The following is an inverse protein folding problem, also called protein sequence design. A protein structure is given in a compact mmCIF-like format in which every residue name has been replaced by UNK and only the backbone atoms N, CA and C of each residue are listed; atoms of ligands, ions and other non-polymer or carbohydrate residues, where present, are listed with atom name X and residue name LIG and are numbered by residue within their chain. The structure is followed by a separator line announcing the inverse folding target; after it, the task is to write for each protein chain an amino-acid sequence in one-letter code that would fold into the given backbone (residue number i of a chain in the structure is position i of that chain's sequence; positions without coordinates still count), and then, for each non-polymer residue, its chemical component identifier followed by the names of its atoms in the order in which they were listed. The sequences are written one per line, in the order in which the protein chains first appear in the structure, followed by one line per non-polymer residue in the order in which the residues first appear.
data_IF_294671458996
#
_entry.id   IF_294671458996
#
_cell.length_a   1.000
_cell.length_b   1.000
_cell.length_c   1.000
_cell.angle_alpha   90.00
_cell.angle_beta   90.00
_cell.angle_gamma   90.00
#
_symmetry.space_group_name_H-M   'P 1'
#
loop_
_entity.id
_entity.type
_entity.pdbx_description
1 polymer ?
#
# COMPACT_ATOMS: atom_id res chain seq x y z
N UNK A 1 -39.04 26.77 -7.15
CA UNK A 1 -39.63 26.63 -5.86
C UNK A 1 -38.22 25.35 -5.84
N UNK A 2 -37.63 25.62 -4.60
CA UNK A 2 -36.79 25.24 -4.24
C UNK A 2 -36.15 23.62 -3.38
N UNK A 3 -36.16 23.00 -4.29
CA UNK A 3 -35.57 21.20 -3.19
C UNK A 3 -33.95 21.70 -3.63
N UNK A 4 -33.73 22.15 -2.23
CA UNK A 4 -32.14 21.69 -2.12
C UNK A 4 -32.29 20.42 -1.32
N UNK A 5 -31.60 19.23 -2.24
CA UNK A 5 -31.01 17.61 -1.36
C UNK A 5 -29.96 18.45 -0.83
N UNK A 6 -29.62 18.99 0.33
CA UNK A 6 -28.18 18.61 1.03
C UNK A 6 -28.58 17.04 1.42
N UNK A 7 -27.61 16.05 0.84
CA UNK A 7 -26.87 14.64 1.33
C UNK A 7 -25.34 15.35 1.60
N UNK A 8 -25.87 15.64 2.57
CA UNK A 8 -24.15 15.84 3.93
C UNK A 8 -23.73 14.24 3.79
N UNK A 9 -23.10 13.98 3.00
CA UNK A 9 -22.16 12.84 2.89
C UNK A 9 -21.30 13.20 4.26
N UNK A 10 -21.23 12.89 5.24
CA UNK A 10 -20.09 12.86 6.46
C UNK A 10 -19.53 11.23 6.58
N UNK A 11 -18.36 12.11 5.07
CA UNK A 11 -17.29 11.15 5.48
C UNK A 11 -16.48 11.01 6.83
N UNK A 12 -16.67 9.71 7.66
CA UNK A 12 -15.59 9.83 8.48
C UNK A 12 -15.24 8.83 7.65
N UNK A 13 -13.92 9.62 7.06
CA UNK A 13 -12.43 8.38 6.66
C UNK A 13 -11.52 8.14 7.39
N UNK A 14 -11.93 6.75 7.23
CA UNK A 14 -11.12 5.67 8.70
C UNK A 14 -9.79 6.06 7.73
N UNK A 15 -8.85 6.73 8.46
CA UNK A 15 -7.44 6.94 7.78
C UNK A 15 -6.62 5.37 7.79
N UNK A 16 -6.88 4.63 6.60
CA UNK A 16 -6.21 3.14 7.23
C UNK A 16 -5.01 3.87 6.71
N UNK A 17 -4.11 4.21 7.47
CA UNK A 17 -2.69 4.43 7.67
C UNK A 17 -1.83 3.24 7.23
N UNK A 18 -1.71 3.15 5.91
CA UNK A 18 -0.61 1.88 5.26
C UNK A 18 0.44 2.15 5.76
N UNK A 19 0.55 2.44 7.45
CA UNK A 19 2.17 2.98 7.76
C UNK A 19 2.22 1.26 8.59
N UNK A 20 3.14 0.08 8.11
CA UNK A 20 2.98 -1.04 8.77
C UNK A 20 3.41 -0.80 10.49
N UNK A 21 2.39 -1.23 11.16
CA UNK A 21 2.67 -0.68 12.61
C UNK A 21 4.39 -1.04 13.31
N UNK A 22 5.18 -1.42 12.80
CA UNK A 22 5.99 -1.62 13.01
C UNK A 22 7.28 -0.24 12.54
N UNK A 23 6.66 0.56 11.44
CA UNK A 23 7.33 1.49 10.86
C UNK A 23 7.22 2.76 12.53
N UNK A 24 5.75 3.04 12.70
CA UNK A 24 5.50 3.82 13.66
C UNK A 24 6.37 3.40 15.30
N UNK A 25 6.22 2.26 15.85
CA UNK A 25 6.74 1.65 16.64
C UNK A 25 8.58 2.38 16.35
N UNK A 26 9.23 2.18 15.09
CA UNK A 26 10.77 2.29 14.92
C UNK A 26 10.82 3.64 15.37
N UNK A 27 10.39 4.22 13.96
CA UNK A 27 10.57 5.71 14.79
C UNK A 27 10.07 6.76 15.74
N UNK A 28 9.05 5.63 16.35
CA UNK A 28 8.81 6.45 17.40
C UNK A 28 9.94 5.97 18.66
N UNK A 29 10.42 4.23 18.41
CA UNK A 29 11.64 4.42 19.77
C UNK A 29 13.18 5.07 19.34
N UNK A 30 13.41 5.15 18.02
CA UNK A 30 14.52 5.57 17.39
C UNK A 30 14.62 6.84 17.11
N UNK A 31 13.69 7.48 16.47
CA UNK A 31 14.00 8.86 15.95
C UNK A 31 15.08 9.02 14.56
N UNK A 32 14.58 8.61 14.20
CA UNK A 32 16.17 7.82 13.08
C UNK A 32 16.36 8.82 11.89
N UNK A 33 17.93 8.86 11.63
CA UNK A 33 18.13 9.99 11.12
C UNK A 33 17.70 9.77 9.75
N UNK A 34 17.08 10.24 9.14
CA UNK A 34 16.67 10.23 7.61
C UNK A 34 15.25 9.27 7.34
N UNK A 35 15.03 8.89 5.91
CA UNK A 35 13.47 8.04 6.00
C UNK A 35 14.08 6.37 5.67
N UNK A 36 13.45 5.71 6.79
CA UNK A 36 13.41 4.41 7.40
C UNK A 36 12.61 4.30 5.77
N UNK A 37 13.20 2.98 5.36
CA UNK A 37 12.56 2.20 4.11
C UNK A 37 12.36 0.95 4.67
N UNK A 38 11.57 -0.12 3.70
CA UNK A 38 11.01 -1.48 4.08
C UNK A 38 12.59 -2.13 4.18
N UNK A 39 14.18 -1.87 3.50
CA UNK A 39 15.28 -2.27 3.98
C UNK A 39 15.72 -2.36 5.15
N UNK A 40 14.91 -1.56 5.44
CA UNK A 40 15.14 -1.72 7.19
C UNK A 40 15.26 -3.08 7.70
N UNK A 41 14.01 -3.74 7.33
CA UNK A 41 13.97 -5.22 7.75
C UNK A 41 13.77 -6.09 6.82
N UNK A 42 13.73 -5.78 6.05
CA UNK A 42 13.32 -6.76 4.19
C UNK A 42 14.60 -6.77 3.34
N UNK A 43 15.00 -7.72 2.98
CA UNK A 43 16.07 -7.72 1.61
C UNK A 43 15.42 -7.44 0.39
N UNK A 44 13.94 -7.11 0.32
CA UNK A 44 13.27 -7.60 -0.72
C UNK A 44 12.00 -7.80 -0.06
N UNK A 45 11.25 -7.12 -0.01
CA UNK A 45 9.81 -7.39 0.81
C UNK A 45 8.95 -8.66 -0.05
N UNK A 46 8.53 -9.65 0.65
CA UNK A 46 8.55 -10.05 2.05
C UNK A 46 9.46 -10.02 2.56
N UNK A 47 10.80 -10.91 1.72
CA UNK A 47 11.86 -11.43 2.90
C UNK A 47 12.60 -10.84 3.87
N UNK A 48 12.76 -11.41 4.62
CA UNK A 48 13.67 -10.47 5.74
C UNK A 48 14.84 -10.46 5.34
N UNK A 49 15.58 -9.56 5.91
CA UNK A 49 16.62 -9.67 6.41
C UNK A 49 17.57 -10.42 7.52
N UNK A 50 18.77 -10.18 7.39
CA UNK A 50 18.82 -10.61 9.03
C UNK A 50 18.66 -10.14 10.15
N UNK A 51 18.22 -8.69 10.38
CA UNK A 51 17.62 -7.92 11.20
C UNK A 51 16.41 -8.47 11.58
N UNK A 52 15.73 -8.14 9.98
CA UNK A 52 14.56 -8.42 10.62
C UNK A 52 14.09 -9.51 10.70
N UNK A 53 14.53 -10.43 10.24
CA UNK A 53 14.51 -11.84 11.21
C UNK A 53 15.25 -11.89 12.76
N UNK A 54 16.11 -11.32 13.28
CA UNK A 54 15.96 -11.34 14.91
C UNK A 54 15.30 -10.46 15.28
N UNK A 55 14.34 -9.48 14.43
CA UNK A 55 13.20 -8.31 15.56
C UNK A 55 12.12 -9.73 15.42
N UNK A 56 11.91 -10.16 14.14
CA UNK A 56 10.82 -11.33 14.33
C UNK A 56 10.82 -12.82 15.35
N UNK A 57 12.37 -13.25 15.76
CA UNK A 57 12.52 -13.44 16.31
C UNK A 57 11.74 -12.96 18.40
N UNK A 58 12.30 -11.91 18.07
CA UNK A 58 12.20 -11.10 19.49
C UNK A 58 10.98 -10.68 19.85
N UNK A 59 9.76 -11.44 18.59
CA UNK A 59 8.57 -10.25 18.59
C UNK A 59 7.63 -11.21 19.71
N UNK A 60 7.18 -10.33 20.99
CA UNK A 60 6.03 -10.74 22.18
C UNK A 60 4.69 -10.86 21.26
N UNK A 61 3.99 -11.72 21.38
CA UNK A 61 2.73 -12.01 21.20
C UNK A 61 2.69 -11.54 19.65
N UNK A 62 3.35 -11.62 18.43
CA UNK A 62 3.32 -11.15 17.09
C UNK A 62 3.51 -9.52 17.47
N UNK A 63 3.81 -8.75 18.10
CA UNK A 63 3.59 -7.74 18.21
C UNK A 63 5.37 -6.50 17.97
N UNK A 64 5.83 -6.08 17.68
CA UNK A 64 7.18 -4.90 17.59
C UNK A 64 6.60 -4.23 18.75
N UNK A 65 7.92 -4.17 19.73
CA UNK A 65 7.37 -3.00 20.44
C UNK A 65 8.94 -2.25 21.05
N UNK A 66 8.74 -1.75 21.37
CA UNK A 66 9.85 -0.73 21.98
C UNK A 66 10.96 -1.39 22.78
N UNK A 67 10.38 -2.22 23.63
CA UNK A 67 11.53 -3.33 24.05
C UNK A 67 12.03 -4.63 23.39
N UNK A 68 11.37 -4.85 22.23
CA UNK A 68 12.11 -5.99 21.80
C UNK A 68 12.70 -5.28 20.56
N UNK A 69 12.88 -3.95 20.12
CA UNK A 69 13.37 -3.41 19.28
C UNK A 69 14.70 -3.07 20.15
N UNK A 70 14.78 -2.41 21.55
CA UNK A 70 16.17 -2.26 22.59
C UNK A 70 16.76 -3.38 22.80
N UNK A 71 16.08 -4.69 22.53
CA UNK A 71 16.88 -6.04 22.83
C UNK A 71 17.52 -5.90 22.12
N UNK A 72 17.64 -5.48 21.05
CA UNK A 72 18.86 -5.72 19.96
C UNK A 72 19.67 -4.68 19.72
N UNK A 73 19.51 -3.84 20.41
CA UNK A 73 20.29 -2.43 20.39
C UNK A 73 22.29 -2.39 20.33
N UNK A 74 22.21 -3.75 20.80
CA UNK A 74 23.74 -3.70 20.88
C UNK A 74 24.11 -5.51 20.19
N UNK A 75 23.71 -5.68 19.20
CA UNK A 75 23.92 -6.67 18.28
C UNK A 75 24.47 -6.38 17.01
N UNK A 76 25.13 -6.61 16.08
CA UNK A 76 25.92 -6.55 15.18
C UNK A 76 24.65 -7.62 14.07
N UNK A 77 23.95 -7.20 13.47
CA UNK A 77 23.25 -8.39 12.77
C UNK A 77 23.24 -8.81 11.38
N UNK A 78 24.48 -8.08 10.89
CA UNK A 78 24.94 -8.50 9.60
C UNK A 78 26.14 -8.40 9.52
N UNK A 79 27.28 -8.42 10.89
CA UNK A 79 28.66 -9.12 11.30
C UNK A 79 29.46 -7.76 10.67
N UNK A 80 29.07 -6.38 10.56
CA UNK A 80 30.32 -5.44 9.97
C UNK A 80 30.84 -4.55 11.17
N UNK A 81 30.85 -4.61 12.21
CA UNK A 81 31.22 -3.92 13.12
C UNK A 81 30.97 -2.78 14.20
N UNK A 82 29.46 -2.58 13.53
CA UNK A 82 28.56 -1.79 13.97
C UNK A 82 27.16 -2.39 14.57
N UNK A 83 26.86 -1.74 15.86
CA UNK A 83 25.63 -2.06 16.38
C UNK A 83 24.06 -1.63 16.08
N UNK A 84 23.24 -2.18 15.73
CA UNK A 84 21.84 -2.01 15.02
C UNK A 84 21.35 -0.61 15.68
N UNK A 85 21.88 0.00 17.04
CA UNK A 85 21.55 0.65 17.13
C UNK A 85 22.36 2.38 16.88
N UNK A 86 23.79 1.91 16.54
CA UNK A 86 24.45 3.17 16.07
C UNK A 86 24.34 3.02 14.39
N UNK A 87 23.82 1.79 13.45
CA UNK A 87 23.68 2.42 12.36
C UNK A 87 22.08 3.05 12.09
N UNK A 88 20.93 2.50 12.90
CA UNK A 88 20.07 3.34 12.92
C UNK A 88 19.73 4.62 12.87
N UNK A 89 20.76 4.68 14.06
CA UNK A 89 21.24 6.33 14.17
C UNK A 89 22.12 7.32 13.05
N UNK A 90 23.06 6.32 12.14
CA UNK A 90 23.45 6.61 11.38
C UNK A 90 22.66 6.98 10.32
N UNK A 91 21.24 6.12 10.14
CA UNK A 91 20.60 6.21 9.32
C UNK A 91 21.26 4.85 7.94
N UNK A 92 22.06 3.97 8.58
CA UNK A 92 22.74 3.02 8.14
C UNK A 92 21.61 1.91 8.10
N UNK A 93 21.93 0.51 7.22
CA UNK A 93 20.86 -0.56 7.74
C UNK A 93 21.56 -1.51 8.26
N UNK A 94 20.82 -1.90 9.79
CA UNK A 94 21.13 -3.36 10.29
C UNK A 94 21.37 -4.36 10.11
N UNK A 95 21.08 -4.40 8.71
CA UNK A 95 20.96 -5.59 7.59
C UNK A 95 21.61 -5.70 6.37
N UNK A 96 22.07 -4.96 6.42
CA UNK A 96 23.05 -4.85 5.07
C UNK A 96 24.65 -4.33 5.56
N UNK A 97 25.70 -5.47 5.15
CA UNK A 97 27.08 -5.02 5.77
C UNK A 97 27.81 -4.10 4.85
N UNK A 98 27.30 -3.87 4.13
CA UNK A 98 27.71 -2.50 2.57
C UNK A 98 27.10 -0.96 3.29
N UNK A 99 26.28 -1.18 4.23
CA UNK A 99 25.94 0.36 5.02
C UNK A 99 26.06 0.31 6.28
N UNK A 100 26.75 1.04 6.88
CA UNK A 100 27.56 1.36 8.36
C UNK A 100 27.85 2.22 8.01
N UNK A 101 27.90 2.32 9.20
CA UNK A 101 27.96 4.26 9.77
C UNK A 101 30.00 4.31 9.32
N UNK A 102 30.44 5.40 8.37
CA UNK A 102 32.19 5.31 8.49
C UNK A 102 32.55 5.77 10.18
N UNK A 103 33.29 4.26 10.61
CA UNK A 103 34.12 4.33 11.82
C UNK A 103 35.53 3.50 11.13
N UNK A 104 36.28 4.11 11.53
CA UNK A 104 37.85 4.09 10.98
C UNK A 104 38.00 2.60 11.29
N UNK A 105 38.52 2.20 10.16
CA UNK A 105 38.49 0.78 9.09
C UNK A 105 39.57 -0.05 10.03
N UNK A 106 39.56 -1.39 10.88
CA UNK A 106 40.00 -2.15 10.38
C UNK A 106 40.00 -3.05 9.59
N UNK A 107 40.82 -3.34 8.56
CA UNK A 107 40.53 -4.45 7.10
C UNK A 107 40.28 -5.61 7.64
N UNK A 108 38.84 -6.09 7.29
CA UNK A 108 38.46 -7.88 7.59
C UNK A 108 38.96 -8.11 6.24
N UNK A 109 39.87 -8.53 6.21
CA UNK A 109 40.33 -9.79 4.78
C UNK A 109 39.23 -10.13 4.29
N UNK A 110 39.25 -9.95 2.98
CA UNK A 110 38.11 -10.31 2.02
C UNK A 110 37.83 -11.81 1.85
N UNK A 111 36.44 -12.25 1.33
CA UNK A 111 36.31 -13.55 0.73
C UNK A 111 35.33 -12.52 -0.52
N UNK A 112 35.68 -12.61 -1.82
CA UNK A 112 34.77 -11.94 -2.70
C UNK A 112 33.55 -12.59 -2.72
N UNK A 113 32.10 -11.74 -3.00
CA UNK A 113 31.42 -11.68 -3.01
C UNK A 113 30.30 -12.70 -4.09
N UNK A 114 30.22 -14.00 -3.60
CA UNK A 114 29.46 -14.73 -4.94
C UNK A 114 27.97 -13.63 -5.46
N UNK A 115 28.05 -14.11 -6.84
CA UNK A 115 27.16 -13.73 -7.54
C UNK A 115 25.91 -14.11 -7.09
N UNK A 116 24.85 -12.87 -6.31
CA UNK A 116 23.89 -12.93 -5.97
C UNK A 116 23.23 -13.45 -7.24
N UNK A 117 22.04 -14.49 -7.68
CA UNK A 117 21.73 -14.65 -8.97
C UNK A 117 20.66 -13.37 -9.20
N UNK A 118 21.12 -12.84 -10.37
CA UNK A 118 19.93 -11.88 -10.60
C UNK A 118 18.66 -12.68 -11.44
N UNK A 119 17.87 -12.71 -10.63
CA UNK A 119 16.61 -13.28 -10.89
C UNK A 119 16.06 -12.23 -11.87
N UNK A 120 15.88 -12.76 -12.94
CA UNK A 120 15.57 -11.66 -14.25
C UNK A 120 14.16 -11.63 -14.36
N UNK A 121 14.14 -10.74 -13.50
CA UNK A 121 12.78 -9.71 -13.08
C UNK A 121 12.09 -9.08 -13.94
N UNK A 122 11.95 -9.34 -14.81
CA UNK A 122 10.79 -8.36 -16.40
C UNK A 122 10.02 -7.27 -15.77
N UNK A 123 10.19 -7.53 -14.10
CA UNK A 123 9.19 -6.13 -14.00
C UNK A 123 9.89 -5.85 -12.77
N UNK A 124 10.32 -4.01 -13.06
CA UNK A 124 11.23 -3.57 -12.18
C UNK A 124 10.50 -3.41 -10.65
N UNK A 125 11.52 -3.70 -9.85
CA UNK A 125 11.37 -4.45 -8.53
C UNK A 125 10.68 -2.68 -7.81
N UNK A 126 10.40 -1.85 -8.21
CA UNK A 126 10.00 -0.36 -7.68
C UNK A 126 8.54 -0.53 -7.41
N UNK A 127 7.66 0.22 -6.65
CA UNK A 127 6.61 0.03 -6.25
C UNK A 127 5.35 0.92 -7.50
N UNK A 128 5.29 -0.24 -8.48
CA UNK A 128 4.34 0.57 -9.55
C UNK A 128 3.09 0.14 -8.88
N UNK A 129 2.68 -0.42 -7.70
CA UNK A 129 1.57 -0.68 -7.03
C UNK A 129 0.92 0.32 -6.57
N UNK A 130 1.05 1.82 -6.58
CA UNK A 130 -0.43 2.92 -6.30
C UNK A 130 -0.58 3.24 -7.31
N UNK A 131 0.23 3.34 -8.48
CA UNK A 131 0.00 3.81 -9.80
C UNK A 131 -0.92 2.42 -10.42
N UNK A 132 -0.64 1.28 -11.10
CA UNK A 132 -2.06 0.67 -11.24
C UNK A 132 -2.92 0.30 -11.08
N UNK A 133 -2.91 0.50 -9.41
CA UNK A 133 -4.08 0.66 -8.63
C UNK A 133 -5.03 1.28 -8.03
N UNK A 134 -4.03 2.59 -7.60
CA UNK A 134 -4.84 4.55 -7.82
C UNK A 134 -5.49 4.89 -8.75
N UNK A 135 -5.10 4.37 -10.38
CA UNK A 135 -5.22 4.72 -11.54
C UNK A 135 -7.06 4.26 -11.77
N UNK A 136 -7.61 3.19 -11.54
CA UNK A 136 -8.96 2.84 -11.95
C UNK A 136 -9.49 3.81 -10.79
N UNK A 137 -9.68 3.77 -9.20
CA UNK A 137 -10.06 4.67 -8.41
C UNK A 137 -10.45 5.71 -8.92
N UNK A 138 -9.21 6.73 -9.22
CA UNK A 138 -8.86 8.08 -9.31
C UNK A 138 -9.92 8.33 -10.80
N UNK A 139 -9.73 7.57 -11.87
CA UNK A 139 -10.43 7.90 -13.14
C UNK A 139 -11.83 7.53 -13.04
N UNK A 140 -12.09 6.39 -11.96
CA UNK A 140 -13.70 6.36 -11.67
C UNK A 140 -14.59 7.47 -11.00
N UNK A 141 -13.86 8.09 -10.10
CA UNK A 141 -14.51 9.01 -9.13
C UNK A 141 -14.36 10.35 -9.85
N UNK A 142 -13.50 10.35 -10.81
CA UNK A 142 -13.41 11.57 -11.64
C UNK A 142 -14.90 11.72 -12.51
N UNK A 143 -15.07 10.23 -13.32
CA UNK A 143 -16.13 9.99 -14.01
C UNK A 143 -17.91 10.31 -13.06
N UNK A 144 -17.33 9.80 -12.09
CA UNK A 144 -18.63 10.36 -10.74
C UNK A 144 -18.62 11.59 -10.65
N UNK A 145 -17.37 12.39 -10.05
CA UNK A 145 -17.17 13.95 -10.24
C UNK A 145 -18.29 14.77 -11.68
N UNK A 146 -17.82 14.28 -13.01
CA UNK A 146 -17.87 15.29 -13.94
C UNK A 146 -19.69 15.09 -14.44
N UNK A 147 -20.12 13.51 -13.92
CA UNK A 147 -21.45 12.95 -14.00
C UNK A 147 -22.43 13.97 -13.50
N UNK A 148 -21.85 14.48 -11.75
CA UNK A 148 -22.51 15.30 -10.71
C UNK A 148 -22.37 16.88 -11.60
N UNK A 149 -21.40 17.43 -12.47
CA UNK A 149 -21.44 18.46 -12.66
C UNK A 149 -21.80 18.62 -14.18
N UNK A 150 -22.02 17.51 -14.74
CA UNK A 150 -23.31 17.40 -16.10
C UNK A 150 -24.55 17.93 -15.54
N UNK A 151 -24.81 17.79 -14.56
CA UNK A 151 -26.23 17.36 -13.94
C UNK A 151 -26.07 18.86 -13.21
N UNK A 152 -25.56 19.32 -12.60
CA UNK A 152 -25.54 20.90 -12.45
C UNK A 152 -25.90 21.73 -13.56
N UNK A 153 -24.92 21.55 -14.67
CA UNK A 153 -24.62 22.32 -16.11
C UNK A 153 -25.91 22.05 -16.57
N UNK A 154 -26.42 21.42 -16.77
CA UNK A 154 -27.51 20.40 -17.73
C UNK A 154 -26.61 20.20 -18.83
N UNK A 155 -25.62 19.46 -18.72
CA UNK A 155 -24.73 19.45 -19.88
C UNK A 155 -24.99 17.42 -20.34
N UNK A 156 -25.64 17.67 -21.42
CA UNK A 156 -25.48 16.44 -21.36
C UNK A 156 -24.25 15.37 -22.53
N UNK A 157 -23.46 16.21 -22.52
CA UNK A 157 -21.72 16.20 -23.44
C UNK A 157 -20.96 15.10 -22.45
N UNK A 158 -21.02 16.23 -21.49
CA UNK A 158 -20.19 15.63 -20.35
C UNK A 158 -20.89 15.04 -19.26
N UNK A 159 -21.78 14.44 -19.22
CA UNK A 159 -22.70 13.36 -18.38
C UNK A 159 -22.20 11.82 -19.67
N UNK A 160 -22.18 12.27 -20.83
CA UNK A 160 -21.90 11.17 -21.62
C UNK A 160 -20.13 10.39 -21.06
N UNK A 161 -19.26 11.72 -21.43
CA UNK A 161 -17.65 11.64 -21.12
C UNK A 161 -18.09 10.80 -19.73
N UNK A 162 -18.86 11.80 -18.74
CA UNK A 162 -18.63 11.12 -17.23
C UNK A 162 -18.57 9.55 -17.33
N UNK A 163 -19.84 8.81 -17.93
CA UNK A 163 -20.01 7.57 -17.69
C UNK A 163 -19.31 6.53 -18.44
N UNK A 164 -18.56 7.24 -19.69
CA UNK A 164 -17.22 6.75 -20.72
C UNK A 164 -16.40 6.41 -19.33
N UNK A 165 -16.05 7.33 -18.48
CA UNK A 165 -14.67 7.46 -17.62
C UNK A 165 -15.39 6.50 -16.64
N UNK A 166 -16.19 6.65 -16.15
CA UNK A 166 -16.56 5.64 -14.85
C UNK A 166 -16.33 3.99 -15.56
N UNK A 167 -16.79 3.80 -16.86
CA UNK A 167 -16.69 2.60 -17.06
C UNK A 167 -15.35 2.04 -17.55
N UNK A 168 -14.49 2.98 -18.06
CA UNK A 168 -12.88 2.69 -18.03
C UNK A 168 -12.21 2.56 -16.68
N UNK A 169 -12.85 3.59 -15.74
CA UNK A 169 -12.12 2.75 -14.49
C UNK A 169 -12.72 1.44 -13.69
N UNK A 170 -14.18 1.12 -13.83
CA UNK A 170 -14.48 0.12 -13.57
C UNK A 170 -13.89 -1.50 -14.35
N UNK A 171 -13.74 -1.18 -15.37
CA UNK A 171 -12.83 -2.35 -16.17
C UNK A 171 -11.37 -2.50 -16.05
N UNK A 172 -10.74 -1.00 -15.91
CA UNK A 172 -9.19 -1.18 -15.56
C UNK A 172 -8.82 -1.92 -14.34
N UNK A 173 -9.64 -1.58 -13.06
CA UNK A 173 -9.82 -1.88 -11.83
C UNK A 173 -10.02 -3.89 -11.76
N UNK A 174 -10.66 -4.76 -12.93
CA UNK A 174 -10.43 -6.00 -13.41
C UNK A 174 -8.91 -6.43 -13.50
N UNK A 175 -7.92 -5.65 -14.08
CA UNK A 175 -6.64 -5.72 -14.29
C UNK A 175 -6.10 -5.81 -13.20
N UNK A 176 -6.12 -4.81 -12.37
CA UNK A 176 -5.44 -4.22 -10.97
C UNK A 176 -5.59 -5.29 -9.83
N UNK A 177 -7.09 -5.59 -9.79
CA UNK A 177 -7.20 -7.28 -8.73
C UNK A 177 -6.47 -8.35 -9.60
N UNK A 178 -7.11 -8.75 -10.48
CA UNK A 178 -5.46 -9.69 -11.27
C UNK A 178 -3.99 -10.09 -11.00
N UNK A 179 -4.22 -8.62 -11.35
CA UNK A 179 -2.48 -8.21 -11.19
C UNK A 179 -1.94 -8.64 -9.41
N UNK A 180 -2.91 -7.78 -9.13
CA UNK A 180 -2.71 -8.05 -7.05
C UNK A 180 -2.87 -9.08 -6.66
N UNK A 181 -3.37 -10.06 -7.62
CA UNK A 181 -3.42 -11.02 -6.84
C UNK A 181 -2.34 -12.20 -7.49
N UNK A 182 -1.61 -11.96 -8.29
CA UNK A 182 -0.77 -12.53 -9.22
C UNK A 182 0.28 -11.72 -8.17
N UNK A 183 0.68 -10.76 -7.64
CA UNK A 183 1.52 -10.30 -6.98
C UNK A 183 1.73 -10.71 -5.46
N UNK A 184 0.66 -10.80 -4.69
CA UNK A 184 0.05 -11.52 -3.37
C UNK A 184 0.92 -13.19 -3.68
N UNK A 185 -0.01 -13.71 -4.84
CA UNK A 185 0.60 -15.45 -4.79
C UNK A 185 2.51 -15.26 -4.91
N UNK A 186 3.38 -14.24 -5.89
CA UNK A 186 4.46 -14.49 -6.40
C UNK A 186 5.38 -14.19 -4.72
N UNK A 187 4.42 -12.99 -3.98
CA UNK A 187 5.29 -12.98 -2.79
C UNK A 187 5.05 -13.68 -1.42
N UNK A 188 4.06 -14.71 -1.72
CA UNK A 188 4.19 -15.95 -0.93
C UNK A 188 3.29 -15.56 -0.12
N UNK A 189 1.87 -14.75 -0.23
CA UNK A 189 0.98 -14.10 1.14
C UNK A 189 0.32 -14.94 0.54
N UNK A 190 -0.65 -15.41 2.18
CA UNK A 190 -1.93 -16.37 2.40
C UNK A 190 -3.04 -15.54 1.70
N UNK A 191 -3.97 -16.66 1.14
CA UNK A 191 -5.26 -15.57 0.72
C UNK A 191 -6.14 -16.07 1.91
N UNK A 192 -6.15 -16.38 2.94
CA UNK A 192 -6.97 -17.15 3.75
C UNK A 192 -7.62 -15.77 4.67
N UNK A 193 -8.82 -16.30 5.64
CA UNK A 193 -9.29 -15.13 6.10
C UNK A 193 -8.38 -15.03 7.47
N UNK A 194 -8.42 -13.78 8.21
CA UNK A 194 -7.48 -13.18 9.34
C UNK A 194 -6.49 -12.48 8.77
N UNK A 195 -5.88 -12.71 7.28
CA UNK A 195 -4.65 -11.42 7.00
C UNK A 195 -5.11 -10.49 6.23
N UNK A 196 -4.21 -9.67 7.02
CA UNK A 196 -4.77 -8.05 6.12
C UNK A 196 -4.77 -8.10 4.57
N UNK A 197 -3.99 -8.99 3.93
CA UNK A 197 -3.85 -9.35 2.56
C UNK A 197 -5.15 -9.74 1.94
N UNK A 198 -5.79 -10.88 2.72
CA UNK A 198 -7.37 -11.02 2.01
C UNK A 198 -8.30 -10.23 2.76
N UNK A 199 -8.28 -9.40 3.75
CA UNK A 199 -9.03 -8.61 3.65
C UNK A 199 -9.14 -7.41 2.60
N UNK A 200 -7.59 -6.32 2.15
CA UNK A 200 -7.76 -6.12 1.09
C UNK A 200 -7.85 -6.13 -0.11
N UNK A 201 -7.68 -7.50 -0.46
CA UNK A 201 -8.17 -8.19 -1.84
C UNK A 201 -10.27 -8.43 -1.45
N UNK A 202 -10.22 -8.46 -0.68
CA UNK A 202 -11.99 -8.60 -0.34
C UNK A 202 -12.64 -7.16 -0.63
N UNK A 203 -12.11 -6.04 -0.23
CA UNK A 203 -11.91 -4.37 -0.18
C UNK A 203 -12.06 -4.48 -1.80
N UNK A 204 -11.47 -4.74 -2.65
CA UNK A 204 -10.77 -4.92 -3.85
C UNK A 204 -11.85 -5.39 -4.43
N UNK A 205 -12.24 -6.45 -4.39
CA UNK A 205 -13.24 -6.97 -5.16
C UNK A 205 -14.65 -6.70 -4.91
N UNK A 206 -14.83 -6.07 -3.50
CA UNK A 206 -16.20 -5.73 -3.82
C UNK A 206 -16.56 -4.16 -4.13
N UNK A 207 -15.38 -3.53 -4.05
CA UNK A 207 -14.98 -2.08 -4.57
C UNK A 207 -15.49 -2.61 -6.57
N UNK A 208 -14.47 -2.90 -6.54
CA UNK A 208 -14.72 -3.57 -8.45
C UNK A 208 -16.16 -3.79 -9.04
N UNK A 209 -16.62 -4.75 -7.65
CA UNK A 209 -18.56 -4.70 -8.72
C UNK A 209 -18.92 -3.82 -8.00
N UNK A 210 -18.96 -2.67 -7.44
CA UNK A 210 -19.97 -1.70 -6.92
C UNK A 210 -19.67 -0.35 -8.04
N UNK A 211 -18.61 -0.50 -8.41
CA UNK A 211 -18.40 0.22 -9.56
C UNK A 211 -18.67 -0.27 -10.91
N UNK A 212 -19.08 -1.27 -11.35
CA UNK A 212 -19.13 -2.38 -12.32
C UNK A 212 -20.94 -1.95 -12.17
N UNK A 213 -21.42 -2.20 -10.97
CA UNK A 213 -23.02 -1.87 -10.59
C UNK A 213 -23.68 -0.08 -10.62
N UNK A 214 -22.63 0.37 -10.11
CA UNK A 214 -22.60 2.06 -10.49
C UNK A 214 -23.06 2.12 -11.60
N UNK A 215 -21.72 1.94 -12.88
CA UNK A 215 -21.60 2.38 -13.63
C UNK A 215 -23.18 1.68 -14.80
N UNK A 216 -23.05 0.59 -14.32
CA UNK A 216 -24.84 -0.64 -14.90
C UNK A 216 -25.89 0.39 -15.15
N UNK A 217 -26.12 0.78 -13.46
CA UNK A 217 -27.13 1.29 -13.27
C UNK A 217 -27.23 2.51 -13.60
N UNK A 218 -26.31 3.65 -14.01
CA UNK A 218 -26.50 5.01 -14.41
C UNK A 218 -26.45 4.99 -15.90
N UNK A 219 -26.06 3.64 -16.60
CA UNK A 219 -27.02 3.74 -18.33
C UNK A 219 -28.15 3.31 -17.89
N UNK A 220 -28.52 2.90 -17.02
CA UNK A 220 -30.35 2.16 -17.24
C UNK A 220 -31.17 3.30 -16.53
N UNK A 221 -31.02 3.96 -15.61
CA UNK A 221 -31.04 4.37 -14.65
C UNK A 221 -30.47 6.37 -14.59
N UNK A 222 -30.35 7.24 -15.35
CA UNK A 222 -29.34 8.58 -14.88
C UNK A 222 -29.54 8.90 -13.68
N UNK A 223 -30.91 9.57 -13.94
CA UNK A 223 -31.34 10.54 -12.64
C UNK A 223 -31.78 9.59 -11.47
N UNK A 224 -31.80 8.58 -10.80
CA UNK A 224 -32.46 7.43 -10.38
C UNK A 224 -31.25 8.07 -8.63
N UNK A 225 -32.06 8.04 -7.61
CA UNK A 225 -31.25 8.45 -6.52
C UNK A 225 -30.75 6.97 -6.32
N UNK A 226 -31.40 5.85 -6.24
CA UNK A 226 -30.17 4.44 -6.37
C UNK A 226 -29.13 4.34 -7.26
N UNK A 227 -29.22 5.49 -8.21
CA UNK A 227 -27.37 5.65 -8.79
C UNK A 227 -26.73 6.27 -7.87
N UNK A 228 -26.83 7.29 -7.36
CA UNK A 228 -26.14 8.17 -6.75
C UNK A 228 -25.51 7.58 -5.26
N UNK A 229 -26.59 6.57 -4.82
CA UNK A 229 -26.60 5.56 -3.41
C UNK A 229 -25.33 4.38 -3.81
N UNK A 230 -25.35 4.14 -4.93
CA UNK A 230 -24.49 3.28 -5.50
C UNK A 230 -22.95 3.76 -6.01
N UNK A 231 -23.13 4.90 -6.50
CA UNK A 231 -21.59 5.52 -6.52
C UNK A 231 -21.16 5.53 -5.05
N UNK A 232 -21.95 6.57 -4.62
CA UNK A 232 -21.48 6.92 -2.88
C UNK A 232 -20.72 5.31 -2.44
N UNK A 233 -21.56 4.47 -2.67
CA UNK A 233 -21.05 3.11 -1.95
C UNK A 233 -19.71 2.76 -2.25
N UNK A 234 -20.05 2.56 -3.73
CA UNK A 234 -18.82 2.35 -4.52
C UNK A 234 -17.26 2.94 -4.37
N UNK A 235 -17.56 4.39 -3.70
CA UNK A 235 -16.46 5.36 -3.42
C UNK A 235 -15.95 5.30 -1.77
N UNK A 236 -16.98 4.88 -1.26
CA UNK A 236 -16.14 4.62 0.06
C UNK A 236 -15.74 2.99 0.07
N UNK A 237 -16.06 2.04 -0.28
CA UNK A 237 -15.73 1.13 -0.66
C UNK A 237 -14.01 1.04 -1.25
N UNK A 238 -13.90 1.73 -2.53
CA UNK A 238 -12.87 2.03 -3.03
C UNK A 238 -12.07 2.55 -2.07
N UNK A 239 -12.41 3.65 -0.99
CA UNK A 239 -11.28 4.52 -0.07
C UNK A 239 -11.16 3.23 1.22
N UNK A 240 -12.01 2.24 1.33
CA UNK A 240 -11.36 1.53 2.09
C UNK A 240 -10.40 0.35 2.19
N UNK A 241 -10.39 0.38 0.84
CA UNK A 241 -9.52 -0.72 0.31
C UNK A 241 -8.12 -0.59 0.21
#
# INVERSE_FOLDING_TARGET
MKRAFLLSAFFLVARANAEPAFLETLKATYSPKGEVTCNECHAGPPKRNVYGRAVSEAMIDGKVTAAVLHSLDAKDSDGDGATNLEEIKAGTLPGDPASHPVKAVVPATGTAPKPEPESGDLVPRHSGHPLIIHFPIALFLFGAFLDRMGVRKGDDGLRRGAVVTMWAGAMTSLIAVATGITAALRLGYSLLPGEAVFTHLVLGILATLAMLGATAQRKRAPDSVATLVTIVVAAVLVIAA
#
